data_IF_544823051725
#
_entry.id   IF_544823051725
#
_cell.length_a   1.000
_cell.length_b   1.000
_cell.length_c   1.000
_cell.angle_alpha   90.00
_cell.angle_beta   90.00
_cell.angle_gamma   90.00
#
_symmetry.space_group_name_H-M   'P 1'
#
loop_
_entity.id
_entity.type
_entity.pdbx_description
1 polymer ?
#
# COMPACT_ATOMS: atom_id res chain seq x y z
N UNK A 1 -14.60 -7.96 -13.13
CA UNK A 1 -13.63 -8.39 -12.49
C UNK A 1 -13.68 -8.63 -10.75
N UNK A 2 -13.53 -9.49 -10.27
CA UNK A 2 -14.09 -9.70 -8.65
C UNK A 2 -13.25 -9.06 -8.09
N UNK A 3 -13.47 -7.98 -7.07
CA UNK A 3 -12.62 -7.21 -6.04
C UNK A 3 -12.43 -7.87 -4.83
N UNK A 4 -10.89 -7.75 -4.74
CA UNK A 4 -10.45 -8.61 -3.62
C UNK A 4 -9.91 -7.55 -2.56
N UNK A 5 -9.99 -8.28 -1.64
CA UNK A 5 -8.95 -6.81 -0.33
C UNK A 5 -7.49 -7.95 -0.04
N UNK A 6 -6.84 -7.16 -0.52
CA UNK A 6 -5.28 -7.79 -0.52
C UNK A 6 -4.17 -6.07 0.40
N UNK A 7 -4.22 -7.42 2.18
CA UNK A 7 -3.56 -6.75 2.51
C UNK A 7 -2.06 -6.83 2.32
N UNK A 8 -0.99 -5.27 2.68
CA UNK A 8 0.06 -5.39 2.36
C UNK A 8 0.75 -4.22 3.54
N UNK A 9 1.27 -5.56 4.27
CA UNK A 9 2.06 -4.99 5.20
C UNK A 9 3.56 -4.64 4.91
N UNK A 10 3.80 -3.27 4.98
CA UNK A 10 4.83 -2.56 4.48
C UNK A 10 6.19 -3.26 5.08
N UNK A 11 6.75 -3.56 6.15
CA UNK A 11 7.58 -3.98 6.93
C UNK A 11 8.10 -5.39 6.35
N UNK A 12 7.38 -6.05 5.35
CA UNK A 12 7.65 -7.41 4.48
C UNK A 12 8.66 -6.92 3.62
N UNK A 13 8.16 -5.76 2.96
CA UNK A 13 8.75 -5.18 1.90
C UNK A 13 10.39 -4.73 1.81
N UNK A 14 10.76 -4.91 3.36
CA UNK A 14 12.82 -4.12 3.49
C UNK A 14 12.94 -5.46 4.21
N UNK A 15 14.43 -5.82 4.64
CA UNK A 15 14.78 -6.46 6.17
C UNK A 15 14.84 -5.32 6.98
N UNK A 16 16.32 -5.40 7.63
CA UNK A 16 15.99 -4.37 9.03
C UNK A 16 15.94 -3.08 9.08
N UNK A 17 15.91 -2.32 8.05
CA UNK A 17 16.38 -0.82 8.34
C UNK A 17 15.59 -0.84 6.20
N UNK A 18 14.71 0.19 6.47
CA UNK A 18 14.44 0.53 4.80
C UNK A 18 15.53 1.38 4.08
N UNK A 19 15.63 1.12 2.71
CA UNK A 19 16.90 2.08 2.13
C UNK A 19 16.41 3.06 1.17
N UNK A 20 16.48 3.45 1.10
CA UNK A 20 16.09 4.83 0.11
C UNK A 20 16.64 4.56 -1.51
N UNK A 21 17.74 3.92 -1.40
CA UNK A 21 18.22 3.66 -2.60
C UNK A 21 17.60 2.24 -3.26
N UNK A 22 16.79 1.51 -2.83
CA UNK A 22 16.23 0.31 -2.76
C UNK A 22 14.75 0.70 -3.36
N UNK A 23 14.20 1.69 -3.16
CA UNK A 23 13.26 2.51 -3.14
C UNK A 23 12.48 1.94 -4.56
N UNK A 24 12.45 1.99 -4.96
CA UNK A 24 12.13 1.63 -6.81
C UNK A 24 11.43 0.10 -6.70
N UNK A 25 12.52 -0.82 -6.20
CA UNK A 25 12.50 -2.12 -5.98
C UNK A 25 10.69 -2.79 -4.84
N UNK A 26 10.56 -1.63 -3.88
CA UNK A 26 9.58 -1.72 -3.08
C UNK A 26 8.34 -1.14 -3.48
N UNK A 27 8.79 0.18 -4.49
CA UNK A 27 7.27 -0.11 -5.30
C UNK A 27 7.03 -0.89 -6.24
N UNK A 28 7.88 -1.72 -7.00
CA UNK A 28 7.77 -2.85 -7.79
C UNK A 28 7.03 -4.14 -7.00
N UNK A 29 7.43 -4.33 -5.64
CA UNK A 29 6.62 -5.12 -4.99
C UNK A 29 5.50 -4.99 -4.69
N UNK A 30 5.19 -3.41 -4.02
CA UNK A 30 3.72 -3.03 -3.79
C UNK A 30 2.95 -3.27 -5.03
N UNK A 31 2.90 -2.85 -6.34
CA UNK A 31 2.41 -2.88 -7.23
C UNK A 31 1.97 -4.15 -7.32
N UNK A 32 2.93 -5.10 -7.74
CA UNK A 32 2.35 -6.43 -7.56
C UNK A 32 1.68 -7.05 -6.91
N UNK A 33 1.86 -7.36 -5.18
CA UNK A 33 0.94 -7.81 -4.76
C UNK A 33 0.34 -6.64 -4.47
N UNK A 34 -0.57 -5.32 -5.10
CA UNK A 34 -1.94 -5.04 -4.65
C UNK A 34 -2.36 -5.24 -6.17
N UNK A 35 -2.17 -5.62 -7.35
CA UNK A 35 -2.87 -6.06 -8.66
C UNK A 35 -3.74 -4.97 -8.81
N UNK A 36 -4.38 -5.01 -10.25
CA UNK A 36 -4.93 -4.26 -10.68
C UNK A 36 -6.73 -4.08 -9.97
N UNK A 37 -7.28 -3.10 -9.97
CA UNK A 37 -8.65 -2.95 -9.64
C UNK A 37 -9.15 -3.11 -8.13
N UNK A 38 -7.86 -3.70 -7.09
CA UNK A 38 -8.44 -4.29 -5.95
C UNK A 38 -8.48 -2.90 -5.00
N UNK A 39 -8.94 -3.62 -3.86
CA UNK A 39 -9.01 -2.77 -2.48
C UNK A 39 -7.60 -3.37 -1.74
N UNK A 40 -6.61 -2.13 -1.32
CA UNK A 40 -5.66 -2.37 -0.78
C UNK A 40 -5.46 -1.68 0.51
N UNK A 41 -5.30 -2.17 1.61
CA UNK A 41 -4.83 -1.99 2.85
C UNK A 41 -3.44 -2.04 3.10
N UNK A 42 -2.73 -1.12 3.12
CA UNK A 42 -1.42 -1.10 3.87
C UNK A 42 -1.62 -0.87 5.49
N UNK A 43 -0.49 -1.67 5.83
CA UNK A 43 -0.13 -1.67 7.27
C UNK A 43 1.06 -2.11 7.73
N UNK A 44 1.82 -1.92 9.02
CA UNK A 44 3.05 -2.21 8.97
C UNK A 44 3.97 -1.42 9.42
N UNK A 45 5.34 -1.46 10.58
CA UNK A 45 5.64 -0.41 10.76
C UNK A 45 6.90 -0.26 9.21
N UNK A 46 6.53 1.11 9.32
CA UNK A 46 7.89 1.54 8.14
C UNK A 46 7.61 3.05 8.04
N UNK A 47 8.70 3.82 7.44
CA UNK A 47 9.11 5.24 7.19
C UNK A 47 7.74 5.91 6.53
N UNK A 48 7.67 6.71 6.72
CA UNK A 48 6.50 7.96 6.32
C UNK A 48 6.92 7.80 4.77
N UNK A 49 8.08 8.06 4.50
CA UNK A 49 8.52 8.39 3.01
C UNK A 49 8.17 7.09 1.85
N UNK A 50 8.11 5.93 2.64
CA UNK A 50 7.49 4.64 2.00
C UNK A 50 6.25 4.82 1.82
N UNK A 51 5.45 5.04 2.84
CA UNK A 51 4.16 5.17 2.66
C UNK A 51 3.59 5.86 1.54
N UNK A 52 3.93 7.23 1.87
CA UNK A 52 3.94 8.46 1.01
C UNK A 52 4.10 7.96 -0.78
N UNK A 53 5.37 7.15 -0.76
CA UNK A 53 5.35 6.44 -2.12
C UNK A 53 4.89 5.53 -2.73
N UNK A 54 3.95 4.53 -2.24
CA UNK A 54 3.55 3.33 -2.39
C UNK A 54 2.34 3.65 -2.76
N UNK A 55 1.75 4.64 -1.41
CA UNK A 55 0.68 5.15 -1.75
C UNK A 55 0.17 6.18 -2.85
N UNK A 56 1.02 7.05 -3.56
CA UNK A 56 1.47 7.38 -4.66
C UNK A 56 1.75 6.62 -5.57
N UNK A 57 2.27 5.67 -6.16
CA UNK A 57 2.40 4.45 -6.83
C UNK A 57 0.83 3.91 -7.44
N UNK A 58 0.46 3.38 -6.05
CA UNK A 58 -1.16 2.83 -6.11
C UNK A 58 -2.83 3.39 -6.85
N UNK A 59 -1.87 4.73 -6.41
CA UNK A 59 -3.51 5.71 -6.88
C UNK A 59 -4.09 5.23 -8.41
N UNK A 60 -3.29 4.90 -9.14
CA UNK A 60 -3.87 4.54 -10.45
C UNK A 60 -3.87 3.21 -10.46
N UNK A 61 -3.96 2.62 -9.92
CA UNK A 61 -3.49 0.71 -9.70
C UNK A 61 -5.14 0.17 -8.48
N UNK A 62 -4.89 0.86 -7.63
CA UNK A 62 -5.96 0.35 -6.46
C UNK A 62 -7.44 1.32 -7.31
N UNK A 63 -8.29 0.61 -6.58
CA UNK A 63 -9.76 1.07 -7.04
C UNK A 63 -9.84 2.15 -5.32
N UNK A 64 -9.63 1.79 -4.36
CA UNK A 64 -9.55 2.28 -3.15
C UNK A 64 -8.25 1.44 -2.31
N UNK A 65 -7.35 2.58 -1.38
CA UNK A 65 -6.25 2.25 -0.47
C UNK A 65 -6.82 3.03 1.04
N UNK A 66 -6.76 2.22 1.64
CA UNK A 66 -6.84 1.93 3.25
C UNK A 66 -5.18 2.08 3.86
N UNK A 67 -5.57 2.65 5.20
CA UNK A 67 -4.10 2.77 6.04
C UNK A 67 -5.39 2.05 6.69
N UNK A 68 -4.00 1.01 7.84
CA UNK A 68 -4.88 0.41 8.74
C UNK A 68 -3.51 0.61 9.99
N UNK A 69 -3.97 0.22 11.08
CA UNK A 69 -3.12 0.20 12.60
C UNK A 69 -3.85 -0.41 13.59
N UNK A 70 -3.43 -0.89 14.86
CA UNK A 70 -4.14 -1.43 15.67
C UNK A 70 -4.56 0.21 16.62
N UNK A 71 -4.21 1.06 16.49
CA UNK A 71 -4.73 2.63 17.35
C UNK A 71 -5.25 3.05 16.56
N UNK A 72 -5.51 3.50 14.60
CA UNK A 72 -6.09 4.32 14.46
C UNK A 72 -7.34 3.55 13.75
N UNK A 73 -7.68 2.21 13.82
CA UNK A 73 -7.96 1.51 12.61
C UNK A 73 -7.98 1.98 11.53
N UNK A 74 -8.97 1.53 10.43
CA UNK A 74 -8.77 1.83 9.25
C UNK A 74 -9.14 3.29 8.68
N UNK A 75 -8.48 3.87 8.44
CA UNK A 75 -8.29 5.31 7.62
C UNK A 75 -7.91 5.36 6.06
N UNK A 76 -9.20 5.61 5.56
CA UNK A 76 -9.21 5.92 3.72
C UNK A 76 -8.29 6.79 2.92
N UNK A 77 -7.49 6.47 2.36
CA UNK A 77 -6.38 7.41 1.54
C UNK A 77 -6.68 7.70 0.76
N UNK A 78 -7.41 6.96 -0.05
CA UNK A 78 -8.36 7.71 -1.43
C UNK A 78 -9.59 6.72 -1.52
N UNK A 79 -10.58 6.77 -1.81
CA UNK A 79 -11.43 5.67 -2.72
C UNK A 79 -11.98 6.62 -4.13
N UNK A 80 -11.80 5.38 -4.88
CA UNK A 80 -12.67 5.92 -6.75
C UNK A 80 -13.54 4.55 -6.63
N UNK A 81 -13.82 3.98 -5.94
CA UNK A 81 -15.23 3.36 -6.16
C UNK A 81 -16.48 4.55 -6.51
N UNK A 82 -16.81 4.37 -7.66
CA UNK A 82 -18.38 5.35 -7.63
C UNK A 82 -19.59 4.27 -7.40
N UNK A 83 -19.85 3.88 -6.22
CA UNK A 83 -20.98 3.36 -6.07
C UNK A 83 -20.78 3.16 -4.30
#
# INVERSE_FOLDING_TARGET
MMVERRVIDLKLLYGEQAKLAELQGYVEQALTLAGEGNEVVLTGRAPVWLYLKIAHALHGKARRLIYTSPVTGEVVIFDHDPF
#
